data_IF_233672025717
#
_entry.id   IF_233672025717
#
_cell.length_a   1.000
_cell.length_b   1.000
_cell.length_c   1.000
_cell.angle_alpha   90.00
_cell.angle_beta   90.00
_cell.angle_gamma   90.00
#
_symmetry.space_group_name_H-M   'P 1'
#
loop_
_entity.id
_entity.type
_entity.pdbx_description
1 polymer ?
#
# COMPACT_ATOMS: atom_id res chain seq x y z
N UNK A 1 -0.54 2.56 9.88
CA UNK A 1 0.16 2.06 9.08
C UNK A 1 -0.31 1.53 8.11
N UNK A 2 0.12 0.93 6.87
CA UNK A 2 -0.75 0.03 5.51
C UNK A 2 -1.09 -1.29 5.87
N UNK A 3 -1.25 -1.62 7.59
CA UNK A 3 -1.73 -3.02 8.12
C UNK A 3 -3.35 -2.72 8.66
N UNK A 4 -3.55 -1.77 8.22
CA UNK A 4 -4.95 -1.11 9.02
C UNK A 4 -6.05 -0.64 7.76
N UNK A 5 -5.30 -1.31 6.61
CA UNK A 5 -6.33 -1.50 5.49
C UNK A 5 -6.90 -2.59 5.08
N UNK A 6 -8.28 -2.50 4.97
CA UNK A 6 -9.27 -3.11 4.57
C UNK A 6 -8.87 -3.87 3.16
N UNK A 7 -8.85 -5.40 2.82
CA UNK A 7 -8.61 -5.94 1.76
C UNK A 7 -9.50 -5.69 0.42
N UNK A 8 -10.82 -5.05 0.58
CA UNK A 8 -11.80 -4.37 -0.78
C UNK A 8 -10.68 -3.20 -0.78
N UNK A 9 -10.59 -2.51 -0.10
CA UNK A 9 -9.85 -0.53 -0.31
C UNK A 9 -8.55 -1.03 -1.13
N UNK A 10 -7.37 -2.39 -1.10
CA UNK A 10 -6.79 -2.53 -1.30
C UNK A 10 -6.49 -3.04 -3.23
N UNK A 11 -7.93 -3.79 -3.32
CA UNK A 11 -8.40 -4.24 -4.01
C UNK A 11 -9.25 -2.85 -5.59
N UNK A 12 -9.52 -1.82 -4.78
CA UNK A 12 -10.11 -0.69 -5.21
C UNK A 12 -8.88 -0.02 -5.63
N UNK A 13 -7.54 0.59 -4.77
CA UNK A 13 -6.39 0.62 -5.28
C UNK A 13 -5.65 -0.09 -6.49
N UNK A 14 -5.61 -1.30 -6.71
CA UNK A 14 -5.06 -1.58 -7.77
C UNK A 14 -5.73 -1.85 -9.06
N UNK A 15 -7.36 -2.18 -8.81
CA UNK A 15 -8.21 -1.67 -10.34
C UNK A 15 -8.20 0.20 -10.23
N UNK A 16 -7.91 1.09 -9.77
CA UNK A 16 -7.33 2.27 -9.79
C UNK A 16 -6.44 2.56 -10.49
N UNK A 17 -5.61 1.42 -9.98
CA UNK A 17 -3.91 1.68 -10.91
C UNK A 17 -3.65 1.38 -12.23
N UNK A 18 -4.87 0.44 -12.71
CA UNK A 18 -4.83 -0.65 -13.48
C UNK A 18 -5.17 0.18 -14.87
N UNK A 19 -6.77 1.07 -13.85
CA UNK A 19 -7.46 1.70 -15.33
C UNK A 19 -6.50 3.30 -15.36
N UNK A 20 -5.57 3.55 -14.45
CA UNK A 20 -5.23 5.11 -14.49
C UNK A 20 -3.40 5.08 -14.85
N UNK A 21 -3.07 4.11 -15.41
CA UNK A 21 -1.39 3.99 -15.13
C UNK A 21 -1.19 4.61 -16.66
N UNK A 22 -0.24 5.54 -16.03
CA UNK A 22 0.88 6.55 -16.43
C UNK A 22 2.02 6.78 -15.83
N UNK A 23 2.92 7.05 -16.94
CA UNK A 23 4.26 7.57 -16.11
C UNK A 23 4.49 8.29 -15.46
N UNK A 24 3.38 9.49 -15.05
CA UNK A 24 3.70 10.74 -14.20
C UNK A 24 3.01 9.93 -12.53
N UNK A 25 1.79 8.66 -13.08
CA UNK A 25 1.68 8.41 -11.84
C UNK A 25 2.78 7.77 -11.02
N UNK A 26 3.48 6.69 -11.47
CA UNK A 26 4.80 5.69 -11.20
C UNK A 26 5.63 6.61 -10.83
N UNK A 27 6.23 7.83 -11.25
CA UNK A 27 6.93 8.56 -10.78
C UNK A 27 6.39 9.09 -9.05
N UNK A 28 5.07 9.51 -9.63
CA UNK A 28 4.45 9.71 -8.17
C UNK A 28 4.50 8.71 -6.98
N UNK A 29 4.38 7.32 -7.12
CA UNK A 29 3.94 6.27 -6.29
C UNK A 29 5.98 6.32 -5.63
N UNK A 30 7.07 6.24 -6.87
CA UNK A 30 7.92 6.16 -6.62
C UNK A 30 8.86 7.38 -5.34
N UNK A 31 8.21 8.68 -5.98
CA UNK A 31 8.60 9.71 -4.73
C UNK A 31 8.11 9.48 -3.09
N UNK A 32 6.61 8.80 -3.41
CA UNK A 32 6.51 8.01 -1.86
C UNK A 32 7.24 7.76 -1.30
N UNK A 33 7.47 6.32 -2.39
CA UNK A 33 8.01 5.51 -1.83
C UNK A 33 9.35 6.05 -0.68
N UNK A 34 10.13 6.50 -1.38
CA UNK A 34 11.21 6.68 -1.61
C UNK A 34 11.07 7.73 -0.03
N UNK A 35 10.67 8.88 -0.01
CA UNK A 35 10.20 9.33 1.12
C UNK A 35 9.96 8.73 2.08
N UNK A 36 9.41 7.71 2.38
CA UNK A 36 8.95 6.38 3.54
C UNK A 36 10.08 5.63 4.09
N UNK A 37 11.02 5.50 2.89
CA UNK A 37 12.22 4.89 3.01
C UNK A 37 13.19 5.76 3.61
N UNK A 38 13.13 7.08 3.10
CA UNK A 38 14.62 7.80 3.88
C UNK A 38 13.64 8.39 5.18
N UNK A 39 12.48 8.46 5.26
CA UNK A 39 11.95 8.83 6.55
C UNK A 39 12.38 7.34 7.99
N UNK A 40 12.41 6.40 7.53
CA UNK A 40 12.11 5.12 8.31
C UNK A 40 11.25 5.13 8.75
N UNK A 41 9.91 5.55 8.55
CA UNK A 41 8.79 5.66 9.41
C UNK A 41 8.18 4.49 9.38
N UNK A 42 8.71 3.20 8.72
CA UNK A 42 8.02 2.08 8.47
C UNK A 42 8.74 0.70 8.79
N UNK A 43 9.56 1.25 9.55
CA UNK A 43 10.95 -0.20 9.86
C UNK A 43 10.84 -0.76 11.36
N UNK A 44 10.56 0.73 12.02
CA UNK A 44 10.61 0.56 13.55
C UNK A 44 9.15 0.54 13.80
N UNK A 45 8.26 -0.88 14.01
CA UNK A 45 7.66 -1.00 15.01
C UNK A 45 7.41 -2.69 15.27
N UNK A 46 8.72 -2.62 15.93
CA UNK A 46 8.52 -4.30 16.70
C UNK A 46 6.82 -4.83 16.96
N UNK A 47 6.21 -6.02 17.16
CA UNK A 47 4.80 -6.50 17.92
C UNK A 47 4.39 -6.26 16.30
N UNK A 48 4.15 -7.83 15.95
CA UNK A 48 3.08 -8.51 15.14
C UNK A 48 1.79 -7.82 14.10
N UNK A 49 2.52 -7.01 12.96
CA UNK A 49 1.84 -6.72 12.14
C UNK A 49 0.94 -7.65 11.55
N UNK A 50 0.60 -8.69 11.57
CA UNK A 50 -0.07 -9.82 10.97
C UNK A 50 -0.63 -9.54 9.86
N UNK A 51 -1.11 -9.00 9.13
CA UNK A 51 -2.14 -9.05 8.27
C UNK A 51 -3.32 -10.08 8.12
N UNK A 52 -4.65 -9.74 8.64
CA UNK A 52 -5.55 -10.80 8.22
C UNK A 52 -5.79 -11.44 7.17
N UNK A 53 -5.28 -12.43 6.72
CA UNK A 53 -5.50 -13.68 5.97
C UNK A 53 -6.71 -13.06 4.66
N UNK A 54 -6.98 -12.94 3.85
CA UNK A 54 -7.97 -12.59 2.66
C UNK A 54 -8.58 -13.96 2.92
N UNK A 55 -9.86 -13.65 3.56
CA UNK A 55 -10.79 -14.97 3.84
C UNK A 55 -11.68 -14.79 2.32
N UNK A 56 -11.84 -14.00 1.61
CA UNK A 56 -12.91 -14.13 0.47
C UNK A 56 -14.61 -13.79 1.03
N UNK A 57 -14.85 -12.42 0.51
CA UNK A 57 -16.43 -12.17 0.72
C UNK A 57 -17.09 -13.10 -0.42
N UNK A 58 -17.49 -14.48 -0.35
CA UNK A 58 -18.80 -14.80 -1.04
C UNK A 58 -20.01 -13.82 -1.19
#
# INVERSE_FOLDING_TARGET
GRNAIDWQQKFKYDLYYVDNVSFILDLRILYWTLRKVVADEGISSGTSATMERFIGNN
#
